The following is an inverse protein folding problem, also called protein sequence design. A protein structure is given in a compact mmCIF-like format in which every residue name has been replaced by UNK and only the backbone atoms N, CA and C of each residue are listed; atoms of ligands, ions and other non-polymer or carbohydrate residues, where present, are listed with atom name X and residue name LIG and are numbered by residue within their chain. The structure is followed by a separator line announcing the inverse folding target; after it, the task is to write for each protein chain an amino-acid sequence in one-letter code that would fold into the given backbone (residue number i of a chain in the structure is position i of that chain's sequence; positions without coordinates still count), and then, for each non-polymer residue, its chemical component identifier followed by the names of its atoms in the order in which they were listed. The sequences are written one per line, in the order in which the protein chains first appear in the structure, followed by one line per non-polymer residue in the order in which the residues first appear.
data_IF_768456597749
#
_entry.id   IF_768456597749
#
_cell.length_a   1.000
_cell.length_b   1.000
_cell.length_c   1.000
_cell.angle_alpha   90.00
_cell.angle_beta   90.00
_cell.angle_gamma   90.00
#
_symmetry.space_group_name_H-M   'P 1'
#
loop_
_entity.id
_entity.type
_entity.pdbx_description
1 polymer ?
#
# COMPACT_ATOMS: atom_id res chain seq x y z
N UNK A 1 15.23 29.93 -60.39
CA UNK A 1 14.92 29.65 -58.51
C UNK A 1 15.16 28.51 -58.03
N UNK A 2 16.52 29.03 -57.81
CA UNK A 2 16.91 29.70 -56.58
C UNK A 2 16.94 29.26 -54.87
N UNK A 3 17.88 28.78 -54.72
CA UNK A 3 18.69 28.87 -53.53
C UNK A 3 18.33 27.46 -52.81
N UNK A 4 19.35 26.59 -52.09
CA UNK A 4 20.38 26.77 -51.84
C UNK A 4 21.03 25.35 -50.82
N UNK A 5 22.67 25.74 -50.96
CA UNK A 5 23.64 24.78 -51.04
C UNK A 5 23.84 25.02 -49.43
N UNK A 6 23.84 24.01 -48.84
CA UNK A 6 24.40 23.54 -47.77
C UNK A 6 24.96 22.42 -47.22
N UNK A 7 26.07 21.77 -48.11
CA UNK A 7 26.54 20.42 -47.49
C UNK A 7 27.36 21.82 -46.03
N UNK A 8 28.15 20.87 -44.92
CA UNK A 8 28.59 19.64 -44.94
C UNK A 8 29.09 19.32 -43.55
N UNK A 9 28.70 17.84 -42.91
CA UNK A 9 29.98 17.92 -42.22
C UNK A 9 30.56 18.21 -41.15
N UNK A 10 29.98 17.82 -39.33
CA UNK A 10 30.85 16.94 -38.25
C UNK A 10 31.80 17.85 -37.99
N UNK A 11 31.72 18.41 -36.64
CA UNK A 11 32.33 18.15 -35.45
C UNK A 11 31.96 17.71 -34.60
N UNK A 12 32.56 16.50 -33.93
CA UNK A 12 32.81 16.02 -32.62
C UNK A 12 32.72 16.50 -31.14
N UNK A 13 31.74 16.02 -30.56
CA UNK A 13 32.57 15.84 -29.07
C UNK A 13 31.41 16.65 -27.87
N UNK A 14 31.55 16.21 -26.29
CA UNK A 14 30.93 16.35 -25.53
C UNK A 14 30.52 17.69 -24.81
N UNK A 15 29.44 18.54 -24.26
CA UNK A 15 29.30 18.67 -22.47
C UNK A 15 27.77 19.82 -22.33
N UNK A 16 27.20 19.65 -21.29
CA UNK A 16 26.24 20.74 -21.06
C UNK A 16 24.96 20.92 -21.48
N UNK A 17 23.75 20.25 -21.40
CA UNK A 17 23.28 20.66 -19.87
C UNK A 17 23.19 21.68 -19.30
N UNK A 18 22.81 22.35 -19.78
CA UNK A 18 22.82 23.69 -18.66
C UNK A 18 22.04 25.04 -18.93
N UNK A 19 21.05 25.53 -18.07
CA UNK A 19 19.64 26.35 -17.74
C UNK A 19 18.39 26.19 -18.57
N UNK A 20 17.58 25.05 -18.07
CA UNK A 20 16.45 25.66 -17.32
C UNK A 20 16.27 26.74 -16.51
N UNK A 21 15.36 27.96 -16.65
CA UNK A 21 15.39 28.50 -15.83
C UNK A 21 14.69 30.10 -16.30
N UNK A 22 14.28 30.55 -16.91
CA UNK A 22 13.97 31.61 -17.28
C UNK A 22 12.73 32.32 -18.17
N UNK A 23 11.47 31.83 -17.17
CA UNK A 23 10.71 31.94 -17.69
C UNK A 23 9.20 32.10 -16.19
N UNK A 24 9.74 31.63 -15.45
CA UNK A 24 8.67 32.63 -13.83
C UNK A 24 9.31 33.39 -13.41
N UNK A 25 9.96 33.97 -13.51
CA UNK A 25 10.57 36.01 -12.69
C UNK A 25 9.83 37.29 -13.53
N UNK A 26 8.70 36.91 -14.00
CA UNK A 26 8.45 38.50 -14.33
C UNK A 26 7.29 39.30 -13.56
N UNK A 27 6.41 38.07 -12.73
CA UNK A 27 5.26 38.21 -12.38
C UNK A 27 5.39 39.08 -10.78
N UNK A 28 6.67 38.57 -9.96
CA UNK A 28 7.04 39.30 -8.45
C UNK A 28 7.83 40.51 -8.05
N UNK A 29 8.27 40.92 -9.44
CA UNK A 29 9.34 42.63 -9.10
C UNK A 29 8.64 43.88 -9.60
N UNK A 30 7.06 43.59 -9.55
CA UNK A 30 6.08 44.83 -9.74
C UNK A 30 5.89 45.08 -8.54
N UNK A 31 5.64 44.75 -7.66
CA UNK A 31 5.27 45.43 -6.57
C UNK A 31 6.36 45.98 -5.24
N UNK A 32 7.46 45.20 -5.69
CA UNK A 32 8.88 46.24 -4.88
C UNK A 32 9.23 47.82 -5.35
N UNK A 33 9.12 48.25 -6.14
CA UNK A 33 9.48 49.55 -6.77
C UNK A 33 8.62 50.59 -5.95
N UNK A 34 7.56 50.29 -5.26
CA UNK A 34 6.72 51.62 -4.49
C UNK A 34 7.28 51.81 -3.09
N UNK A 35 8.61 51.96 -2.42
CA UNK A 35 8.85 52.08 -1.44
C UNK A 35 10.51 52.33 -1.41
N UNK A 36 10.54 53.39 -2.37
CA UNK A 36 12.11 54.34 -2.31
C UNK A 36 12.06 55.33 -2.84
N UNK A 37 10.95 55.87 -2.08
CA UNK A 37 11.57 57.65 -2.35
C UNK A 37 10.47 58.39 -0.82
N UNK A 38 11.28 58.77 -0.13
CA UNK A 38 11.60 59.25 1.33
C UNK A 38 12.81 58.70 2.26
N UNK A 39 13.88 59.75 2.18
CA UNK A 39 15.15 59.86 3.32
C UNK A 39 14.24 60.45 4.65
N UNK A 40 15.20 59.83 5.70
CA UNK A 40 15.85 60.75 6.90
C UNK A 40 16.18 59.65 7.72
N UNK A 41 18.01 59.98 7.92
CA UNK A 41 18.20 60.23 9.43
C UNK A 41 17.92 59.45 10.55
N UNK A 42 18.63 58.08 11.03
CA UNK A 42 18.68 57.98 12.18
C UNK A 42 19.95 56.72 12.05
N UNK A 43 20.72 57.16 13.05
CA UNK A 43 21.18 56.48 14.19
C UNK A 43 21.66 55.17 14.22
N UNK A 44 23.33 55.35 14.21
CA UNK A 44 23.70 53.88 14.04
C UNK A 44 23.27 53.34 15.71
N UNK A 45 22.58 52.17 15.78
CA UNK A 45 22.69 51.26 16.94
C UNK A 45 23.24 49.51 16.31
N UNK A 46 24.11 49.45 17.02
CA UNK A 46 24.72 47.92 16.91
C UNK A 46 24.03 46.94 17.42
N UNK A 47 23.05 46.14 17.11
CA UNK A 47 22.49 44.57 18.01
C UNK A 47 22.97 43.66 16.71
N UNK A 48 24.07 42.78 17.01
CA UNK A 48 24.43 41.76 16.63
C UNK A 48 23.64 40.59 16.79
N UNK A 49 22.65 40.19 16.49
CA UNK A 49 21.96 38.62 16.54
C UNK A 49 22.17 38.02 14.98
N UNK A 50 23.38 37.20 15.03
CA UNK A 50 23.59 36.25 13.88
C UNK A 50 23.00 34.75 14.38
N UNK A 51 21.63 34.80 14.41
CA UNK A 51 20.95 33.50 14.58
C UNK A 51 19.27 33.21 13.68
N UNK A 52 18.83 34.14 13.52
CA UNK A 52 16.89 34.06 13.17
C UNK A 52 17.38 33.85 11.72
N UNK A 53 18.52 34.51 10.85
CA UNK A 53 18.05 34.19 9.39
C UNK A 53 18.61 32.67 8.95
N UNK A 54 19.15 32.04 9.98
CA UNK A 54 19.25 30.68 9.68
C UNK A 54 18.10 29.69 9.43
N UNK A 55 17.22 30.23 10.30
CA UNK A 55 15.64 29.28 10.76
C UNK A 55 14.81 29.38 9.62
N UNK A 56 14.94 30.53 8.83
CA UNK A 56 13.84 31.03 7.86
C UNK A 56 14.38 30.71 6.44
N UNK A 57 15.55 30.69 6.21
CA UNK A 57 16.38 29.47 4.91
C UNK A 57 15.77 28.63 4.80
N UNK A 58 15.45 27.56 5.81
CA UNK A 58 15.44 26.15 5.88
C UNK A 58 13.52 25.60 5.58
N UNK A 59 12.85 27.01 5.99
CA UNK A 59 11.55 26.28 5.78
C UNK A 59 10.51 27.01 4.44
N UNK A 60 11.37 26.79 3.23
CA UNK A 60 10.90 26.90 1.77
C UNK A 60 11.39 25.60 0.90
N UNK A 61 11.91 24.63 1.72
CA UNK A 61 12.10 23.44 0.48
C UNK A 61 12.34 21.69 1.35
N UNK A 62 10.96 22.14 2.03
CA UNK A 62 10.29 20.29 2.18
C UNK A 62 10.12 20.68 0.73
N UNK A 63 10.61 19.97 -0.23
CA UNK A 63 10.75 20.00 -1.28
C UNK A 63 8.99 19.16 -1.72
N UNK A 64 8.53 19.86 -2.61
CA UNK A 64 7.05 19.05 -3.02
C UNK A 64 7.40 17.44 -3.02
N UNK A 65 8.57 17.15 -3.73
CA UNK A 65 9.28 15.75 -4.04
C UNK A 65 9.34 14.88 -2.34
N UNK A 66 9.52 15.63 -1.52
CA UNK A 66 9.80 14.99 -0.19
C UNK A 66 8.01 14.55 0.25
N UNK A 67 7.05 15.69 0.16
CA UNK A 67 5.76 16.24 0.38
C UNK A 67 5.59 14.85 -0.68
N UNK A 68 5.75 14.33 -1.92
CA UNK A 68 4.94 13.09 -2.32
C UNK A 68 5.48 12.08 -2.50
N UNK A 69 6.87 11.89 -2.28
CA UNK A 69 7.10 10.85 -1.48
C UNK A 69 6.84 10.22 -0.03
N UNK A 70 6.59 11.38 0.84
CA UNK A 70 6.28 10.98 2.04
C UNK A 70 4.43 10.42 1.66
N UNK A 71 3.64 11.31 1.50
CA UNK A 71 2.24 10.94 0.78
C UNK A 71 2.09 9.80 -0.11
N UNK A 72 3.10 9.43 -0.56
CA UNK A 72 3.14 7.78 -1.82
C UNK A 72 3.64 6.56 -0.91
N UNK A 73 4.35 7.02 0.42
CA UNK A 73 4.91 5.86 1.70
C UNK A 73 3.81 5.40 2.49
N UNK A 74 3.07 6.34 2.78
CA UNK A 74 2.08 6.51 4.01
C UNK A 74 0.73 6.11 3.32
N UNK A 75 0.69 6.11 1.75
CA UNK A 75 -0.40 6.04 0.86
C UNK A 75 -0.37 4.18 0.28
N UNK A 76 0.75 4.09 0.47
CA UNK A 76 1.26 1.97 0.35
C UNK A 76 0.85 1.48 1.66
N UNK A 77 1.12 2.52 2.55
CA UNK A 77 0.64 1.32 4.42
C UNK A 77 -0.89 1.16 4.25
N UNK A 78 -1.68 2.19 3.40
CA UNK A 78 -3.28 2.06 3.97
C UNK A 78 -4.23 0.93 2.94
N UNK A 79 -3.65 -0.03 2.12
CA UNK A 79 -4.27 -1.15 1.52
C UNK A 79 -3.55 -2.36 2.27
N UNK A 80 -3.24 -2.76 3.59
CA UNK A 80 -3.47 -3.71 3.93
C UNK A 80 -5.14 -4.08 4.44
N UNK A 81 -5.42 -4.91 4.36
CA UNK A 81 -6.69 -5.79 4.95
C UNK A 81 -6.11 -6.23 5.97
N UNK A 82 -6.77 -5.39 7.31
CA UNK A 82 -6.04 -5.67 8.06
C UNK A 82 -6.81 -6.70 9.12
N UNK A 83 -6.09 -8.26 9.01
CA UNK A 83 -7.00 -9.26 9.82
C UNK A 83 -7.36 -8.62 11.17
N UNK A 84 -6.98 -7.72 12.45
CA UNK A 84 -7.60 -7.20 13.02
C UNK A 84 -8.67 -6.46 13.26
N UNK A 85 -9.26 -5.89 12.20
CA UNK A 85 -10.75 -5.04 11.97
C UNK A 85 -11.31 -6.72 11.89
N UNK A 86 -11.05 -7.77 11.12
CA UNK A 86 -12.15 -9.23 11.37
C UNK A 86 -12.08 -9.62 13.07
N UNK A 87 -10.90 -9.79 13.70
CA UNK A 87 -10.65 -10.13 15.04
C UNK A 87 -11.86 -9.00 15.96
N UNK A 88 -11.76 -8.00 15.69
CA UNK A 88 -12.64 -6.59 16.47
C UNK A 88 -14.13 -6.70 16.12
N UNK A 89 -14.31 -6.96 14.77
CA UNK A 89 -16.01 -6.99 14.41
C UNK A 89 -16.72 -8.30 15.21
N UNK A 90 -15.69 -9.48 15.04
CA UNK A 90 -15.59 -11.00 15.40
C UNK A 90 -15.84 -10.55 17.24
N UNK A 91 -15.04 -9.76 17.93
CA UNK A 91 -15.60 -9.83 19.37
C UNK A 91 -16.58 -9.04 19.71
N UNK A 92 -17.17 -7.72 19.00
CA UNK A 92 -18.01 -7.13 19.25
C UNK A 92 -18.89 -7.70 18.52
N UNK A 93 -19.16 -9.41 18.11
CA UNK A 93 -20.10 -9.99 17.94
C UNK A 93 -20.44 -9.70 16.81
N UNK A 94 -20.08 -9.18 16.17
CA UNK A 94 -20.38 -8.93 14.50
C UNK A 94 -19.99 -10.22 13.46
N UNK A 95 -20.68 -11.34 13.49
CA UNK A 95 -20.29 -12.13 12.75
C UNK A 95 -19.93 -12.23 11.12
N UNK A 96 -20.68 -11.52 10.69
CA UNK A 96 -21.16 -11.17 9.32
C UNK A 96 -20.18 -10.19 8.78
N UNK A 97 -20.15 -9.32 9.84
CA UNK A 97 -18.34 -8.48 9.17
C UNK A 97 -17.49 -8.76 9.28
N UNK A 98 -16.82 -10.04 10.65
CA UNK A 98 -16.13 -10.48 10.54
C UNK A 98 -15.48 -11.67 9.55
N UNK A 99 -16.35 -12.43 8.84
CA UNK A 99 -16.75 -13.06 7.94
C UNK A 99 -16.38 -12.56 6.48
N UNK A 100 -16.53 -11.68 6.27
CA UNK A 100 -16.36 -10.54 5.24
C UNK A 100 -15.04 -9.95 5.16
N UNK A 101 -14.35 -9.81 6.26
CA UNK A 101 -12.95 -9.19 6.43
C UNK A 101 -11.83 -10.39 6.42
N UNK A 102 -11.72 -11.74 7.14
CA UNK A 102 -11.24 -13.06 6.93
C UNK A 102 -11.20 -13.44 5.82
N UNK A 103 -12.18 -13.35 4.59
CA UNK A 103 -12.51 -13.21 3.30
C UNK A 103 -10.85 -12.22 2.51
N UNK A 104 -11.62 -10.85 3.08
CA UNK A 104 -10.39 -9.94 2.60
C UNK A 104 -9.24 -10.73 2.41
N UNK A 105 -8.84 -10.83 4.25
CA UNK A 105 -7.62 -11.26 4.48
C UNK A 105 -6.82 -12.66 3.68
N UNK A 106 -7.45 -13.34 3.19
CA UNK A 106 -7.42 -14.68 3.04
C UNK A 106 -6.81 -14.23 1.52
N UNK A 107 -7.57 -13.72 1.21
CA UNK A 107 -7.14 -13.32 -0.62
C UNK A 107 -5.83 -12.62 -0.03
N UNK A 108 -6.10 -11.26 0.29
CA UNK A 108 -4.78 -10.81 0.66
C UNK A 108 -3.33 -11.66 0.92
N UNK A 109 -3.67 -13.39 1.19
CA UNK A 109 -2.16 -14.13 1.83
C UNK A 109 -1.85 -14.23 3.47
N UNK A 110 -3.20 -13.58 4.08
CA UNK A 110 -2.48 -13.63 5.58
C UNK A 110 -2.99 -15.55 6.25
N UNK A 111 -2.51 -15.83 6.53
CA UNK A 111 -2.24 -16.82 6.85
C UNK A 111 -3.17 -17.66 7.78
N UNK A 112 -3.46 -16.69 9.06
CA UNK A 112 -4.37 -16.74 9.94
C UNK A 112 -5.53 -16.30 9.64
N UNK A 113 -5.77 -15.99 8.58
CA UNK A 113 -7.00 -15.67 8.06
C UNK A 113 -7.96 -17.12 7.68
N UNK A 114 -7.77 -17.91 6.94
CA UNK A 114 -7.74 -19.32 6.58
C UNK A 114 -8.01 -20.26 7.89
N UNK A 115 -8.15 -20.25 9.24
CA UNK A 115 -8.45 -21.05 10.17
C UNK A 115 -9.26 -20.00 10.69
N UNK A 116 -9.60 -18.55 10.68
CA UNK A 116 -10.43 -18.09 10.97
C UNK A 116 -11.94 -18.14 10.25
N UNK A 117 -11.88 -18.24 8.88
CA UNK A 117 -12.89 -18.84 8.16
C UNK A 117 -13.44 -20.13 8.01
N UNK A 118 -12.26 -20.72 8.34
CA UNK A 118 -12.40 -22.15 8.42
C UNK A 118 -13.66 -22.75 9.64
N UNK A 119 -12.69 -21.70 11.11
CA UNK A 119 -13.76 -22.04 11.75
C UNK A 119 -15.57 -21.15 11.72
N UNK A 120 -15.36 -20.12 10.65
CA UNK A 120 -16.56 -19.84 10.74
C UNK A 120 -17.60 -20.61 10.18
N UNK A 121 -17.52 -21.30 9.12
CA UNK A 121 -17.77 -22.26 8.31
C UNK A 121 -18.51 -23.24 9.40
N UNK A 122 -17.60 -23.56 9.97
CA UNK A 122 -17.72 -25.08 10.96
C UNK A 122 -18.72 -24.71 12.18
N UNK A 123 -18.28 -23.18 12.45
CA UNK A 123 -19.44 -23.10 13.53
C UNK A 123 -20.48 -22.48 13.23
N UNK A 124 -20.81 -22.06 11.93
CA UNK A 124 -22.20 -21.41 11.35
C UNK A 124 -22.05 -19.69 11.78
N UNK A 125 -21.13 -18.96 12.14
CA UNK A 125 -20.41 -17.63 12.50
C UNK A 125 -20.76 -16.74 11.28
N UNK A 126 -21.86 -15.42 11.34
CA UNK A 126 -22.21 -15.14 9.73
C UNK A 126 -22.41 -15.74 8.50
N UNK A 127 -22.26 -17.11 8.33
CA UNK A 127 -22.81 -18.21 7.39
C UNK A 127 -23.55 -18.77 7.69
N UNK A 128 -23.85 -19.50 7.29
CA UNK A 128 -24.64 -21.19 7.36
C UNK A 128 -23.33 -22.40 7.60
N UNK A 129 -23.82 -22.89 8.73
CA UNK A 129 -22.45 -24.11 9.01
C UNK A 129 -22.56 -24.94 7.81
N UNK A 130 -21.06 -24.73 7.03
CA UNK A 130 -20.62 -26.04 5.80
C UNK A 130 -19.09 -26.34 6.21
N UNK A 131 -19.75 -28.16 6.57
CA UNK A 131 -18.33 -28.50 6.91
C UNK A 131 -17.34 -28.76 5.52
N UNK A 132 -18.22 -29.26 4.52
CA UNK A 132 -16.82 -29.04 3.30
C UNK A 132 -15.76 -27.90 3.30
N UNK A 133 -16.73 -26.76 2.71
CA UNK A 133 -16.28 -25.81 2.39
C UNK A 133 -15.27 -25.48 4.18
N UNK A 134 -15.53 -25.28 5.40
CA UNK A 134 -14.51 -25.12 6.70
C UNK A 134 -13.44 -26.75 5.81
N UNK A 135 -13.49 -27.62 6.18
CA UNK A 135 -12.05 -28.36 5.59
C UNK A 135 -11.28 -27.69 4.56
N UNK A 136 -11.78 -27.19 3.54
CA UNK A 136 -10.85 -26.45 2.10
C UNK A 136 -10.35 -25.57 3.01
N UNK A 137 -10.88 -24.40 3.40
CA UNK A 137 -9.91 -23.43 4.08
C UNK A 137 -8.94 -23.31 5.31
N UNK A 138 -9.62 -25.24 6.12
CA UNK A 138 -8.10 -25.70 6.82
C UNK A 138 -7.36 -26.09 5.85
N UNK A 139 -7.07 -27.04 5.01
CA UNK A 139 -6.28 -27.23 4.14
C UNK A 139 -5.63 -26.15 3.86
N UNK A 140 -6.38 -25.21 3.34
CA UNK A 140 -5.48 -23.93 2.48
C UNK A 140 -4.50 -23.56 3.83
N UNK A 141 -5.24 -23.44 4.81
CA UNK A 141 -4.43 -22.83 5.62
C UNK A 141 -3.10 -23.43 6.05
N UNK A 142 -2.90 -25.18 5.98
CA UNK A 142 -2.22 -25.82 6.52
C UNK A 142 -1.30 -25.54 4.83
N UNK A 143 -1.27 -25.21 3.94
CA UNK A 143 -0.49 -25.27 2.75
C UNK A 143 -0.05 -24.11 2.94
N UNK A 144 -0.57 -22.51 3.95
CA UNK A 144 -0.37 -21.64 3.84
C UNK A 144 1.01 -21.09 5.05
N UNK A 145 0.63 -22.53 5.84
CA UNK A 145 1.07 -22.14 6.98
C UNK A 145 1.00 -21.86 8.32
N UNK A 146 -0.17 -22.55 8.19
CA UNK A 146 -0.56 -22.31 9.75
C UNK A 146 -1.04 -23.34 10.58
N UNK A 147 -0.39 -23.57 11.74
CA UNK A 147 -0.28 -25.09 12.58
C UNK A 147 -1.90 -24.99 13.49
N UNK A 148 -2.42 -23.93 13.07
CA UNK A 148 -3.89 -24.54 13.72
C UNK A 148 -4.49 -25.37 13.23
N UNK A 149 -4.70 -24.93 11.60
CA UNK A 149 -5.58 -25.79 10.76
C UNK A 149 -5.36 -26.95 10.89
N UNK A 150 -4.09 -27.28 10.84
CA UNK A 150 -4.26 -28.73 10.79
C UNK A 150 -5.55 -29.46 11.54
N UNK A 151 -5.36 -29.05 13.14
CA UNK A 151 -6.44 -29.64 13.99
C UNK A 151 -7.54 -29.59 13.93
N UNK A 152 -8.02 -28.56 13.55
CA UNK A 152 -9.46 -27.67 13.04
C UNK A 152 -9.96 -28.94 11.46
N UNK A 153 -9.15 -28.95 10.48
CA UNK A 153 -9.23 -30.17 9.34
C UNK A 153 -9.39 -31.26 9.81
N UNK A 154 -9.06 -32.12 10.53
CA UNK A 154 -9.11 -33.27 10.84
C UNK A 154 -10.09 -33.21 12.04
N UNK A 155 -10.36 -32.31 12.71
CA UNK A 155 -12.12 -32.30 13.20
C UNK A 155 -13.33 -31.80 12.14
N UNK A 156 -13.36 -31.14 11.22
CA UNK A 156 -14.10 -30.83 10.01
C UNK A 156 -14.24 -32.35 9.04
N UNK A 157 -13.01 -32.99 8.94
CA UNK A 157 -12.68 -34.37 8.50
C UNK A 157 -13.79 -35.58 9.41
N UNK A 158 -13.93 -35.12 10.40
CA UNK A 158 -14.63 -36.69 11.40
C UNK A 158 -16.12 -35.77 11.50
N UNK A 159 -16.53 -34.78 11.20
CA UNK A 159 -17.92 -34.92 11.16
C UNK A 159 -18.35 -34.79 9.61
N UNK A 160 -17.95 -35.20 8.84
CA UNK A 160 -18.43 -35.48 7.73
C UNK A 160 -18.40 -36.55 7.44
N UNK A 161 -19.27 -37.35 6.25
CA UNK A 161 -19.27 -38.87 5.41
C UNK A 161 -18.07 -38.95 4.76
N UNK A 162 -17.38 -39.62 4.21
CA UNK A 162 -16.28 -39.81 3.19
C UNK A 162 -16.87 -39.62 2.01
N UNK A 163 -17.87 -39.26 1.57
CA UNK A 163 -18.57 -38.98 0.50
C UNK A 163 -18.40 -37.10 0.23
N UNK A 164 -18.36 -36.70 1.18
CA UNK A 164 -18.38 -35.06 1.66
C UNK A 164 -16.82 -34.77 1.72
N UNK A 165 -16.35 -35.31 1.81
CA UNK A 165 -14.53 -35.39 1.91
C UNK A 165 -14.11 -35.12 0.75
N UNK A 166 -14.03 -35.90 -0.66
CA UNK A 166 -14.31 -36.00 -1.72
C UNK A 166 -14.60 -34.65 -2.74
N UNK A 167 -15.97 -34.33 -2.08
CA UNK A 167 -16.32 -33.06 -2.94
C UNK A 167 -15.25 -32.41 -2.05
N UNK A 168 -15.19 -31.76 -0.69
CA UNK A 168 -14.32 -30.83 -0.15
C UNK A 168 -12.89 -30.90 -0.89
N UNK A 169 -12.04 -31.85 -1.55
CA UNK A 169 -10.88 -31.90 -1.98
C UNK A 169 -11.05 -31.39 -3.50
N UNK A 170 -12.18 -32.06 -4.17
CA UNK A 170 -12.26 -31.19 -5.55
C UNK A 170 -12.32 -29.62 -5.05
N UNK A 171 -13.17 -29.45 -4.50
CA UNK A 171 -13.07 -27.42 -4.55
C UNK A 171 -11.84 -27.15 -3.76
N UNK A 172 -11.39 -27.70 -2.83
CA UNK A 172 -9.46 -27.44 -2.49
C UNK A 172 -9.00 -27.02 -3.56
N UNK A 173 -8.62 -28.41 -4.73
CA UNK A 173 -8.06 -27.78 -5.77
C UNK A 173 -8.40 -26.81 -6.73
N UNK A 174 -9.88 -25.94 -6.71
CA UNK A 174 -10.59 -25.00 -7.55
C UNK A 174 -9.87 -23.83 -6.68
N UNK A 175 -9.73 -23.68 -5.24
CA UNK A 175 -9.68 -22.57 -4.36
C UNK A 175 -8.11 -22.66 -4.46
N UNK A 176 -7.51 -23.62 -4.50
CA UNK A 176 -5.76 -23.34 -4.91
C UNK A 176 -5.63 -22.45 -6.00
N UNK A 177 -5.94 -22.81 -7.04
CA UNK A 177 -5.76 -22.55 -8.57
C UNK A 177 -6.29 -21.42 -8.31
N UNK A 178 -7.18 -20.90 -7.70
CA UNK A 178 -7.32 -19.44 -7.48
C UNK A 178 -6.34 -18.44 -6.92
N UNK A 179 -5.81 -18.65 -5.84
CA UNK A 179 -5.08 -18.13 -4.47
C UNK A 179 -3.06 -18.18 -5.10
N UNK A 180 -3.07 -18.82 -5.86
CA UNK A 180 -1.72 -19.41 -6.32
C UNK A 180 -1.43 -20.37 -5.33
N UNK A 181 -1.50 -20.82 -4.64
CA UNK A 181 -0.97 -21.86 -3.31
C UNK A 181 -0.60 -23.26 -4.27
N UNK A 182 0.60 -23.75 -3.61
CA UNK A 182 1.24 -24.64 -4.13
C UNK A 182 0.34 -26.40 -3.86
N UNK A 183 0.04 -27.35 -4.73
CA UNK A 183 -0.66 -28.30 -4.20
C UNK A 183 -0.37 -28.92 -2.92
N UNK A 184 -1.61 -30.15 -2.35
CA UNK A 184 -1.36 -30.52 -1.20
C UNK A 184 -0.17 -31.41 -1.41
N UNK A 185 0.74 -31.37 -0.70
CA UNK A 185 1.59 -32.40 -1.01
C UNK A 185 1.04 -34.02 -0.55
N UNK A 186 0.93 -34.71 -1.23
CA UNK A 186 0.39 -35.94 -1.59
C UNK A 186 1.03 -36.77 -0.38
N UNK A 187 0.48 -36.72 0.65
CA UNK A 187 1.61 -38.42 1.39
C UNK A 187 0.81 -39.47 0.86
#
# INVERSE_FOLDING_TARGET
MGLGKFGAWLVSGPEARLVMGKLLDYCVYRVYSSWSAGGSSIGRFCCNIPGIFWLIRTQRMISFRTILTSCFLLFSFALQADFEEGEEANRKGDRATAFKEFQAASQAGDTRAYSKLGSMYLYGLGTETNYPMAYVWFALGMQAGDRYAERFRDTAAAAMPLEQIRHAEELLSEYQAKLGLPEPASK
#
